data_IF_643703760165
#
_entry.id   IF_643703760165
#
_cell.length_a   1.000
_cell.length_b   1.000
_cell.length_c   1.000
_cell.angle_alpha   90.00
_cell.angle_beta   90.00
_cell.angle_gamma   90.00
#
_symmetry.space_group_name_H-M   'P 1'
#
loop_
_entity.id
_entity.type
_entity.pdbx_description
1 polymer ?
#
# COMPACT_ATOMS: atom_id res chain seq x y z
N UNK A 1 9.28 -18.90 11.62
CA UNK A 1 8.97 -18.15 10.36
C UNK A 1 10.49 -17.08 10.65
N UNK A 2 11.31 -17.48 9.77
CA UNK A 2 12.22 -16.80 9.45
C UNK A 2 12.48 -15.46 8.62
N UNK A 3 11.86 -14.26 9.15
CA UNK A 3 11.95 -13.19 8.23
C UNK A 3 13.48 -13.17 8.07
N UNK A 4 14.36 -13.34 8.27
CA UNK A 4 15.90 -13.00 7.92
C UNK A 4 16.31 -12.20 6.30
N UNK A 5 16.65 -11.19 6.62
CA UNK A 5 16.45 -10.28 5.06
C UNK A 5 16.44 -10.90 3.87
N UNK A 6 15.25 -10.59 3.11
CA UNK A 6 15.48 -11.01 1.68
C UNK A 6 16.57 -9.96 1.30
N UNK A 7 17.80 -10.52 1.02
CA UNK A 7 18.76 -9.47 -0.14
C UNK A 7 17.96 -8.87 -1.33
N UNK A 8 17.44 -8.23 -1.73
CA UNK A 8 16.91 -7.42 -2.97
C UNK A 8 17.98 -7.59 -4.22
N UNK A 9 17.30 -6.86 -5.06
CA UNK A 9 18.52 -6.77 -6.55
C UNK A 9 19.28 -5.78 -6.14
N UNK A 10 18.42 -4.33 -5.30
CA UNK A 10 19.33 -3.56 -4.63
C UNK A 10 20.17 -3.55 -3.48
N UNK A 11 20.03 -4.37 -2.98
CA UNK A 11 21.08 -4.80 -1.56
C UNK A 11 20.37 -4.00 -0.24
N UNK A 12 19.34 -3.71 -0.54
CA UNK A 12 18.79 -3.40 0.56
C UNK A 12 17.39 -4.29 1.22
N UNK A 13 17.58 -3.53 2.27
CA UNK A 13 16.14 -4.35 3.24
C UNK A 13 14.83 -3.81 2.78
N UNK A 14 13.83 -4.62 3.00
CA UNK A 14 12.42 -4.09 2.21
C UNK A 14 11.50 -3.34 3.12
N UNK A 15 11.90 -3.80 4.35
CA UNK A 15 10.84 -3.26 5.31
C UNK A 15 11.92 -2.45 6.77
N UNK A 16 11.43 -1.58 7.15
CA UNK A 16 12.40 -0.62 8.14
C UNK A 16 11.37 -0.57 8.76
N UNK A 17 11.72 -0.96 10.19
CA UNK A 17 10.94 -0.58 11.71
C UNK A 17 12.09 0.99 12.38
N UNK A 18 10.56 1.63 12.66
CA UNK A 18 11.09 2.87 13.08
C UNK A 18 10.50 2.79 14.41
N UNK A 19 10.73 3.38 15.77
CA UNK A 19 10.20 3.55 17.19
C UNK A 19 9.82 4.93 17.63
N UNK A 20 8.41 5.30 17.28
CA UNK A 20 8.22 6.74 17.76
C UNK A 20 8.04 6.93 19.19
N UNK A 21 8.63 7.71 19.83
CA UNK A 21 8.56 8.35 20.96
C UNK A 21 7.39 8.52 21.63
N UNK A 22 6.74 9.39 21.02
CA UNK A 22 5.58 9.87 21.33
C UNK A 22 4.63 9.29 21.50
N UNK A 23 4.39 8.13 20.78
CA UNK A 23 3.25 6.98 20.76
C UNK A 23 3.53 5.79 21.16
N UNK A 24 4.80 6.06 21.82
CA UNK A 24 5.71 4.65 22.48
C UNK A 24 5.31 2.96 21.14
N UNK A 25 5.50 3.76 20.45
CA UNK A 25 4.52 2.50 19.15
C UNK A 25 5.69 2.20 18.22
N UNK A 26 5.57 1.08 17.57
CA UNK A 26 6.75 0.44 16.34
C UNK A 26 6.00 0.61 15.45
N UNK A 27 6.84 1.14 13.91
CA UNK A 27 6.12 1.49 13.08
C UNK A 27 7.01 0.68 12.05
N UNK A 28 6.12 0.41 10.70
CA UNK A 28 7.23 -0.60 9.56
C UNK A 28 6.11 -0.06 8.33
N UNK A 29 7.35 0.76 7.67
CA UNK A 29 7.47 1.36 6.17
C UNK A 29 8.38 0.47 5.50
N UNK A 30 7.87 0.60 4.34
CA UNK A 30 8.34 0.24 3.05
C UNK A 30 9.65 1.40 2.97
N UNK A 31 11.15 0.56 2.79
CA UNK A 31 11.92 0.96 2.53
C UNK A 31 12.17 2.20 1.34
N UNK A 32 12.19 3.83 1.17
CA UNK A 32 12.13 4.70 0.45
C UNK A 32 12.77 4.38 -1.03
N UNK A 33 13.63 3.35 -0.76
CA UNK A 33 14.49 3.11 -2.08
C UNK A 33 13.74 2.34 -3.06
N UNK A 34 12.70 1.64 -2.55
CA UNK A 34 11.74 0.70 -2.49
C UNK A 34 10.11 1.55 -3.32
N UNK A 35 9.79 1.27 -4.58
CA UNK A 35 8.37 1.83 -4.90
C UNK A 35 7.27 0.61 -4.86
N UNK A 36 6.39 0.79 -4.19
CA UNK A 36 5.26 -0.51 -4.28
C UNK A 36 5.21 -1.52 -5.52
N UNK A 37 5.11 -1.20 -6.62
CA UNK A 37 5.81 -1.38 -8.08
C UNK A 37 7.14 -2.47 -7.80
N UNK A 38 7.53 -1.94 -7.02
CA UNK A 38 9.43 -2.82 -7.49
C UNK A 38 8.97 -3.92 -6.37
N UNK A 39 7.77 -4.14 -5.44
CA UNK A 39 7.34 -5.26 -4.52
C UNK A 39 6.76 -6.33 -5.84
N UNK A 40 7.07 -7.59 -5.46
CA UNK A 40 7.01 -8.65 -6.46
C UNK A 40 5.34 -8.99 -6.36
N UNK A 41 4.58 -9.81 -6.89
CA UNK A 41 3.14 -9.97 -6.69
C UNK A 41 3.29 -11.34 -5.48
N UNK A 42 4.26 -11.82 -5.33
CA UNK A 42 4.23 -13.19 -4.50
C UNK A 42 4.44 -12.14 -2.44
N UNK A 43 5.47 -11.41 -2.80
CA UNK A 43 5.37 -9.94 -1.95
C UNK A 43 4.05 -9.61 -0.82
N UNK A 44 3.70 -9.00 -2.27
CA UNK A 44 2.33 -7.81 -1.68
C UNK A 44 1.03 -9.16 -1.03
N UNK A 45 0.72 -10.50 -1.59
CA UNK A 45 0.19 -11.21 -1.29
C UNK A 45 0.53 -11.83 -0.21
N UNK A 46 1.60 -11.73 0.58
CA UNK A 46 1.83 -12.31 1.95
C UNK A 46 1.53 -11.15 2.94
N UNK A 47 2.42 -9.69 2.25
CA UNK A 47 2.03 -8.79 3.25
C UNK A 47 0.16 -8.51 3.72
N UNK A 48 -0.63 -8.95 2.40
CA UNK A 48 -1.94 -9.12 3.00
C UNK A 48 -2.35 -9.89 3.37
N UNK A 49 -1.44 -11.31 3.47
CA UNK A 49 -2.17 -12.47 4.69
C UNK A 49 -1.43 -12.38 5.98
N UNK A 50 -0.74 -11.71 6.09
CA UNK A 50 0.40 -12.06 7.38
C UNK A 50 -0.11 -11.95 8.37
N UNK A 51 -1.07 -10.92 8.55
CA UNK A 51 -2.32 -10.95 9.98
C UNK A 51 -3.01 -12.79 10.31
N UNK A 52 -3.35 -13.49 9.61
CA UNK A 52 -3.78 -14.37 9.40
C UNK A 52 -2.94 -15.41 9.51
N UNK A 53 -1.86 -15.42 8.39
CA UNK A 53 -0.34 -16.24 8.78
C UNK A 53 -0.27 -16.46 9.97
N UNK A 54 -0.05 -15.75 11.05
CA UNK A 54 1.10 -15.12 11.99
C UNK A 54 -0.33 -15.38 13.42
N UNK A 55 -1.57 -15.56 13.01
CA UNK A 55 -2.83 -16.35 14.13
C UNK A 55 -2.58 -17.68 13.59
N UNK A 56 -2.44 -18.07 12.41
CA UNK A 56 -2.97 -19.96 12.60
C UNK A 56 -1.32 -20.82 12.79
N UNK A 57 -0.02 -20.37 12.67
CA UNK A 57 1.24 -20.11 13.13
C UNK A 57 0.87 -20.29 14.48
N UNK A 58 0.82 -19.06 15.25
CA UNK A 58 0.71 -19.52 16.20
C UNK A 58 -0.39 -20.28 17.06
N UNK A 59 -1.66 -20.39 17.27
CA UNK A 59 -2.71 -21.44 17.17
C UNK A 59 -1.96 -22.86 16.85
N UNK A 60 -1.13 -23.16 15.74
CA UNK A 60 -0.76 -24.21 15.69
C UNK A 60 0.27 -24.55 16.68
N UNK A 61 1.11 -23.85 17.06
CA UNK A 61 2.30 -23.82 17.69
C UNK A 61 2.00 -24.07 19.32
N UNK A 62 0.81 -22.96 19.70
CA UNK A 62 0.47 -22.89 20.68
C UNK A 62 -0.83 -23.67 21.17
N UNK A 63 -2.29 -24.45 20.89
CA UNK A 63 -2.92 -25.11 20.86
C UNK A 63 -3.81 -24.71 21.71
N UNK A 64 -3.34 -24.23 22.93
CA UNK A 64 -3.86 -23.99 24.61
C UNK A 64 -3.91 -22.86 24.85
N UNK A 65 -3.86 -21.87 24.21
CA UNK A 65 -3.20 -20.56 24.15
C UNK A 65 -4.74 -20.20 23.24
N UNK A 66 -4.82 -18.27 23.32
CA UNK A 66 -5.98 -17.77 22.76
C UNK A 66 -4.94 -17.05 21.58
N UNK A 67 -5.69 -17.30 20.42
CA UNK A 67 -5.13 -17.19 19.12
C UNK A 67 -4.45 -15.76 19.00
N UNK A 68 -4.99 -14.88 19.12
CA UNK A 68 -4.50 -13.25 19.55
C UNK A 68 -3.50 -12.95 20.80
N UNK A 69 -2.92 -13.98 21.53
CA UNK A 69 -2.25 -13.78 22.46
C UNK A 69 -0.64 -13.41 21.27
N UNK A 70 -0.94 -14.21 20.25
CA UNK A 70 0.24 -13.84 19.36
C UNK A 70 0.79 -12.23 19.09
N UNK A 71 0.06 -11.59 19.38
CA UNK A 71 0.29 -9.66 19.25
C UNK A 71 1.00 -9.76 20.21
N UNK A 72 1.00 -9.84 21.26
CA UNK A 72 1.69 -9.62 22.12
C UNK A 72 3.59 -10.32 22.75
N UNK A 73 3.25 -11.29 21.68
CA UNK A 73 4.79 -12.13 21.71
C UNK A 73 6.04 -11.48 21.25
N UNK A 74 7.45 -11.28 22.24
CA UNK A 74 8.05 -10.09 21.43
C UNK A 74 8.75 -11.22 20.55
N UNK A 75 9.77 -9.90 19.50
CA UNK A 75 10.38 -10.34 18.15
C UNK A 75 11.54 -9.74 19.00
N UNK A 76 13.06 -10.35 18.71
CA UNK A 76 14.29 -9.43 18.74
C UNK A 76 14.26 -8.77 17.11
N UNK A 77 14.52 -7.47 16.87
CA UNK A 77 14.81 -6.92 16.08
C UNK A 77 15.47 -6.08 15.73
N UNK A 78 16.52 -5.55 14.71
CA UNK A 78 17.43 -5.37 14.38
C UNK A 78 17.04 -4.15 13.25
N UNK A 79 17.32 -2.64 13.45
CA UNK A 79 17.17 -1.91 12.22
C UNK A 79 18.66 -1.65 12.06
N UNK A 80 18.46 -2.63 10.99
CA UNK A 80 19.77 -2.26 9.63
C UNK A 80 20.71 -2.49 10.01
N UNK A 81 21.75 -1.19 9.98
CA UNK A 81 22.88 -1.53 10.82
C UNK A 81 23.68 -0.84 12.24
N UNK A 82 22.25 -0.77 13.42
CA UNK A 82 22.19 -0.76 14.26
C UNK A 82 23.22 -1.41 15.14
N UNK A 83 24.38 -1.93 15.97
CA UNK A 83 24.29 -2.49 16.39
C UNK A 83 23.72 -2.85 17.79
N UNK A 84 22.31 -1.98 18.01
CA UNK A 84 20.99 -2.44 19.31
C UNK A 84 19.87 -3.26 18.32
N UNK A 85 19.90 -4.54 19.37
CA UNK A 85 18.60 -4.89 19.11
C UNK A 85 17.47 -4.86 20.25
N UNK A 86 16.20 -4.78 19.49
CA UNK A 86 15.43 -4.32 20.12
C UNK A 86 13.89 -5.07 20.13
N UNK A 87 13.40 -5.39 21.56
CA UNK A 87 11.87 -6.52 21.44
C UNK A 87 10.65 -5.41 21.26
N UNK A 88 10.35 -6.31 19.93
CA UNK A 88 9.18 -5.49 18.86
C UNK A 88 8.29 -6.34 19.61
N UNK A 89 6.85 -5.89 19.91
CA UNK A 89 5.67 -6.75 19.64
C UNK A 89 4.84 -7.29 18.50
N UNK A 90 5.17 -8.65 18.30
CA UNK A 90 4.78 -9.00 17.04
C UNK A 90 3.49 -8.70 16.35
N UNK A 91 2.65 -8.29 17.13
CA UNK A 91 1.33 -7.28 16.62
C UNK A 91 2.05 -6.24 15.86
N UNK A 92 2.47 -4.98 16.48
CA UNK A 92 2.79 -4.07 15.66
C UNK A 92 3.72 -4.23 14.48
N UNK A 93 4.55 -5.48 14.86
CA UNK A 93 5.56 -6.16 13.13
C UNK A 93 4.79 -6.38 11.78
N UNK A 94 3.82 -7.34 12.89
CA UNK A 94 2.66 -7.72 11.82
C UNK A 94 1.03 -6.73 10.97
N UNK A 95 0.66 -5.69 12.08
CA UNK A 95 -0.30 -4.53 11.58
C UNK A 95 0.42 -3.69 10.93
N UNK A 96 1.46 -3.31 11.07
CA UNK A 96 2.55 -2.31 10.44
C UNK A 96 3.26 -2.63 9.14
N UNK A 97 3.13 -3.79 8.86
CA UNK A 97 3.37 -4.65 7.35
C UNK A 97 2.19 -4.77 7.00
N UNK A 98 1.32 -4.82 7.43
CA UNK A 98 -0.30 -5.12 6.84
C UNK A 98 -0.45 -3.99 6.21
N UNK A 99 -0.36 -2.74 7.33
CA UNK A 99 -0.92 -1.59 6.77
C UNK A 99 -0.32 -0.75 5.63
N UNK A 100 0.58 -1.14 5.30
CA UNK A 100 1.46 -1.07 3.58
C UNK A 100 1.09 -1.89 2.62
N UNK A 101 0.42 -2.45 2.86
CA UNK A 101 -0.63 -3.34 2.16
C UNK A 101 -2.29 -2.46 1.69
N UNK A 102 -2.54 -2.31 3.01
CA UNK A 102 -3.92 -1.38 2.89
C UNK A 102 -3.84 -0.16 2.29
N UNK A 103 -3.01 0.85 2.80
CA UNK A 103 -2.65 1.63 2.15
C UNK A 103 -2.32 1.95 0.57
N UNK A 104 -1.75 0.82 -0.06
CA UNK A 104 -1.36 1.26 -1.37
C UNK A 104 -2.93 0.77 -2.06
N UNK A 105 -3.15 -0.64 -1.57
CA UNK A 105 -4.28 -1.31 -2.18
C UNK A 105 -5.41 0.54 -2.09
N UNK A 106 -5.83 0.81 -1.51
CA UNK A 106 -7.03 2.06 -1.00
C UNK A 106 -6.43 2.72 -2.09
N UNK A 107 -5.36 3.69 -1.91
CA UNK A 107 -5.07 4.79 -3.07
C UNK A 107 -5.34 3.85 -4.83
N UNK A 108 -4.54 2.88 -4.65
CA UNK A 108 -4.84 2.10 -6.49
C UNK A 108 -6.26 2.23 -6.67
N UNK A 109 -7.26 2.24 -5.71
CA UNK A 109 -8.72 1.28 -6.56
C UNK A 109 -9.62 2.59 -5.92
N UNK A 110 -9.02 4.04 -5.20
CA UNK A 110 -9.31 5.14 -5.28
C UNK A 110 -9.23 6.01 -7.11
N UNK A 111 -7.61 5.76 -7.45
CA UNK A 111 -7.45 6.09 -8.70
C UNK A 111 -8.05 5.12 -9.88
N UNK A 112 -7.91 4.44 -9.51
CA UNK A 112 -8.95 3.65 -10.23
C UNK A 112 -10.74 4.15 -10.61
N UNK A 113 -11.18 4.22 -9.35
CA UNK A 113 -12.35 4.89 -9.91
C UNK A 113 -12.31 6.24 -10.25
N UNK A 114 -11.53 7.11 -10.20
CA UNK A 114 -11.55 8.57 -10.25
C UNK A 114 -10.65 8.52 -12.37
N UNK A 115 -10.23 7.65 -12.62
CA UNK A 115 -9.85 7.06 -14.12
C UNK A 115 -11.00 6.52 -14.76
N UNK A 116 -12.00 5.74 -14.08
CA UNK A 116 -13.36 5.28 -14.34
C UNK A 116 -14.41 6.26 -14.40
N UNK A 117 -14.30 7.31 -13.50
CA UNK A 117 -14.92 8.54 -14.06
C UNK A 117 -14.79 9.25 -14.99
N UNK A 118 -13.30 9.53 -15.39
CA UNK A 118 -12.55 10.31 -16.50
C UNK A 118 -13.01 10.20 -17.64
N UNK A 119 -12.67 8.50 -17.92
CA UNK A 119 -13.54 8.24 -18.94
C UNK A 119 -15.18 8.19 -19.10
N UNK A 120 -15.71 8.10 -18.16
CA UNK A 120 -17.02 8.38 -18.53
C UNK A 120 -17.67 9.62 -18.40
N UNK A 121 -16.80 11.00 -18.34
CA UNK A 121 -16.53 12.00 -18.60
C UNK A 121 -16.63 12.11 -20.02
N UNK A 122 -15.38 11.40 -20.49
CA UNK A 122 -15.05 11.52 -22.55
C UNK A 122 -16.13 10.94 -23.28
N UNK A 123 -16.71 9.85 -22.76
CA UNK A 123 -17.56 9.23 -23.57
C UNK A 123 -18.75 10.41 -24.23
N UNK A 124 -19.42 11.29 -23.31
CA UNK A 124 -20.23 12.10 -23.85
C UNK A 124 -20.07 13.10 -24.59
N UNK A 125 -18.81 13.54 -25.12
CA UNK A 125 -18.61 14.62 -26.43
C UNK A 125 -18.51 14.14 -27.62
N UNK A 126 -18.85 12.98 -27.83
CA UNK A 126 -18.60 12.37 -29.07
C UNK A 126 -20.11 12.80 -30.16
N UNK A 127 -21.26 13.41 -29.58
CA UNK A 127 -22.21 14.31 -30.34
C UNK A 127 -22.50 15.67 -30.94
N UNK A 128 -21.78 16.35 -30.98
CA UNK A 128 -21.39 17.92 -31.31
C UNK A 128 -21.45 17.29 -32.77
N UNK A 129 -22.07 17.07 -33.95
CA UNK A 129 -22.35 17.71 -35.23
C UNK A 129 -21.91 18.97 -35.44
N UNK A 130 -21.00 19.00 -36.28
CA UNK A 130 -21.12 21.06 -37.21
C UNK A 130 -22.12 21.50 -37.56
N UNK A 131 -22.89 22.16 -36.93
CA UNK A 131 -24.12 22.56 -38.07
C UNK A 131 -23.57 23.78 -38.46
N UNK A 132 -23.65 23.23 -40.44
CA UNK A 132 -23.09 24.38 -41.48
C UNK A 132 -23.83 25.46 -41.10
N UNK A 133 -22.64 26.98 -41.34
CA UNK A 133 -23.10 28.13 -41.25
C UNK A 133 -23.92 28.46 -42.89
N UNK A 134 -25.26 28.52 -42.69
CA UNK A 134 -26.20 29.13 -43.33
C UNK A 134 -26.89 30.74 -42.85
N UNK A 135 -26.13 31.46 -43.24
CA UNK A 135 -26.65 33.18 -42.26
C UNK A 135 -25.98 33.68 -43.70
N UNK A 136 -27.47 33.71 -44.68
CA UNK A 136 -27.38 34.58 -46.07
C UNK A 136 -27.83 36.25 -45.09
N UNK A 137 -27.11 37.49 -45.65
CA UNK A 137 -27.74 38.32 -45.38
C UNK A 137 -26.74 39.46 -46.67
N UNK A 138 -27.81 39.89 -47.31
CA UNK A 138 -27.64 40.82 -48.57
C UNK A 138 -28.32 42.11 -48.21
N UNK A 139 -27.38 42.89 -48.83
CA UNK A 139 -28.07 44.71 -48.79
C UNK A 139 -28.50 45.14 -48.14
N UNK A 140 -28.00 46.55 -47.32
CA UNK A 140 -28.82 47.95 -48.30
C UNK A 140 -27.95 48.73 -48.34
N UNK A 141 -27.56 49.46 -49.45
CA UNK A 141 -26.36 51.03 -49.96
C UNK A 141 -27.26 52.03 -49.65
N UNK A 142 -26.71 52.95 -49.34
CA UNK A 142 -27.18 54.40 -49.32
C UNK A 142 -26.51 54.87 -48.00
N UNK A 143 -25.31 56.39 -48.03
CA UNK A 143 -25.96 57.54 -48.83
C UNK A 143 -24.21 58.04 -49.52
#
# INVERSE_FOLDING_TARGET
MNLHHPRTSKKAVLFIGDYDTETERWYFGLNEVFKWDDLSPETKTRLRLLPEQAENAFAQKYPRRLSSEWRQKTQKYRRGSDLRSYQVPLGHLVDGLHSIYLDNVEVQQQARVLAHNWHACTAIDNHYRPLTPHASFNVYRAY
#
